data_IF_084085084998
#
_entry.id   IF_084085084998
#
_cell.length_a   1.000
_cell.length_b   1.000
_cell.length_c   1.000
_cell.angle_alpha   90.00
_cell.angle_beta   90.00
_cell.angle_gamma   90.00
#
_symmetry.space_group_name_H-M   'P 1'
#
loop_
_entity.id
_entity.type
_entity.pdbx_description
1 polymer ?
#
# COMPACT_ATOMS: atom_id res chain seq x y z
N UNK A 1 10.72 -22.72 25.32
CA UNK A 1 10.04 -24.03 24.69
C UNK A 1 10.68 -24.80 24.31
N UNK A 2 10.14 -26.11 24.90
CA UNK A 2 11.63 -27.41 23.90
C UNK A 2 10.88 -27.90 22.67
N UNK A 3 12.20 -28.11 21.80
CA UNK A 3 12.21 -28.51 20.50
C UNK A 3 11.88 -29.87 20.46
N UNK A 4 10.84 -30.69 20.17
CA UNK A 4 10.47 -31.47 19.77
C UNK A 4 9.48 -31.85 19.10
N UNK A 5 10.16 -31.68 17.47
CA UNK A 5 9.54 -32.62 16.36
C UNK A 5 11.12 -32.47 15.61
N UNK A 6 10.83 -34.05 15.32
CA UNK A 6 12.23 -34.35 14.61
C UNK A 6 11.49 -34.27 13.31
N UNK A 7 12.02 -32.96 12.53
CA UNK A 7 11.68 -32.69 11.16
C UNK A 7 12.69 -33.64 10.25
N UNK A 8 12.19 -34.52 9.60
CA UNK A 8 13.09 -34.91 8.41
C UNK A 8 13.49 -33.68 7.31
N UNK A 9 14.77 -33.62 7.73
CA UNK A 9 15.48 -32.71 6.76
C UNK A 9 15.40 -32.94 5.40
N UNK A 10 15.06 -32.21 4.36
CA UNK A 10 14.54 -33.02 2.60
C UNK A 10 15.69 -31.39 2.14
N UNK A 11 16.74 -31.92 0.97
CA UNK A 11 17.25 -31.10 0.21
C UNK A 11 16.06 -30.68 -1.06
N UNK A 12 15.21 -31.39 -1.31
CA UNK A 12 14.27 -31.37 -2.56
C UNK A 12 13.03 -30.46 -2.26
N UNK A 13 12.49 -30.81 -0.97
CA UNK A 13 11.27 -30.21 -0.06
C UNK A 13 11.83 -28.66 0.33
N UNK A 14 13.03 -28.36 0.26
CA UNK A 14 13.89 -27.25 -0.12
C UNK A 14 13.72 -26.52 2.22
N UNK A 15 12.93 -27.82 2.97
CA UNK A 15 13.64 -27.82 4.25
C UNK A 15 14.55 -27.46 5.04
N UNK A 16 15.60 -28.34 4.73
CA UNK A 16 16.95 -28.37 4.96
C UNK A 16 17.94 -26.36 4.83
N UNK A 17 17.23 -26.10 3.68
CA UNK A 17 17.87 -24.70 3.14
C UNK A 17 16.95 -23.53 4.06
N UNK A 18 15.46 -23.81 4.05
CA UNK A 18 14.95 -23.01 5.17
C UNK A 18 15.28 -23.47 6.36
N UNK A 19 15.87 -24.47 7.39
CA UNK A 19 16.16 -24.17 8.48
C UNK A 19 17.56 -23.74 8.50
N UNK A 20 18.56 -24.19 7.34
CA UNK A 20 20.00 -23.84 7.37
C UNK A 20 19.94 -21.76 7.27
N UNK A 21 18.84 -21.89 6.46
CA UNK A 21 18.86 -19.91 6.30
C UNK A 21 18.25 -19.45 7.67
N UNK A 22 17.33 -20.10 8.25
CA UNK A 22 17.09 -19.52 10.01
C UNK A 22 17.96 -19.79 10.82
N UNK A 23 18.89 -20.98 10.87
CA UNK A 23 20.58 -20.78 11.98
C UNK A 23 21.74 -20.02 11.43
N UNK A 24 21.27 -19.67 9.97
CA UNK A 24 22.51 -18.56 9.27
C UNK A 24 22.05 -17.18 9.61
N UNK A 25 20.70 -16.84 10.16
CA UNK A 25 19.98 -15.94 9.89
C UNK A 25 20.67 -15.37 10.90
N UNK A 26 21.50 -14.02 11.13
CA UNK A 26 21.89 -13.37 12.64
C UNK A 26 21.02 -12.74 12.58
N UNK A 27 20.62 -12.42 14.18
CA UNK A 27 19.66 -11.52 14.34
C UNK A 27 20.20 -10.12 14.16
N UNK A 28 20.33 -9.20 13.56
CA UNK A 28 20.80 -7.92 13.34
C UNK A 28 20.31 -7.06 14.16
N UNK A 29 20.79 -6.53 15.54
CA UNK A 29 20.47 -5.72 16.26
C UNK A 29 20.63 -4.38 15.09
N UNK A 30 19.81 -3.36 15.56
CA UNK A 30 19.71 -2.01 15.11
C UNK A 30 21.33 -0.90 15.82
N UNK A 31 22.10 -0.84 15.29
CA UNK A 31 23.02 -0.38 15.90
C UNK A 31 22.68 1.31 16.70
N UNK A 32 23.83 2.09 17.13
CA UNK A 32 23.73 3.47 17.08
C UNK A 32 23.40 4.14 16.17
N UNK A 33 22.51 5.03 15.90
CA UNK A 33 22.08 5.85 14.95
C UNK A 33 22.12 7.55 15.39
N UNK A 34 22.39 8.05 14.45
CA UNK A 34 22.40 9.13 14.37
C UNK A 34 21.69 9.86 14.73
N UNK A 35 20.86 10.92 16.25
CA UNK A 35 20.38 11.79 15.75
C UNK A 35 20.20 13.36 14.65
N UNK A 36 19.40 13.04 14.41
CA UNK A 36 19.62 14.15 12.81
C UNK A 36 19.50 15.49 13.25
N UNK A 37 19.13 15.92 14.45
CA UNK A 37 19.23 17.25 15.04
C UNK A 37 20.70 17.52 15.78
N UNK A 38 21.34 16.62 17.01
CA UNK A 38 22.00 16.32 17.35
C UNK A 38 23.54 16.28 16.53
N UNK A 39 23.03 15.42 15.74
CA UNK A 39 24.63 14.45 14.76
C UNK A 39 25.11 14.06 15.83
N UNK A 40 24.55 13.66 17.25
CA UNK A 40 24.77 12.49 18.57
C UNK A 40 24.21 10.91 18.05
N UNK A 41 25.20 9.97 18.68
CA UNK A 41 24.81 8.55 18.57
C UNK A 41 23.90 8.59 19.61
N UNK A 42 22.98 7.42 19.32
CA UNK A 42 21.93 6.97 20.47
C UNK A 42 22.62 5.85 21.28
N UNK A 43 22.58 6.34 22.67
CA UNK A 43 23.33 5.36 23.76
C UNK A 43 21.86 4.07 24.06
N UNK A 44 20.58 4.52 24.11
CA UNK A 44 19.98 3.84 24.37
C UNK A 44 19.23 3.10 23.99
N UNK A 45 18.29 2.03 23.40
CA UNK A 45 16.93 1.39 22.80
C UNK A 45 15.67 2.37 22.64
N UNK A 46 15.96 2.98 24.10
CA UNK A 46 14.40 4.17 24.08
C UNK A 46 14.82 5.44 22.90
N UNK A 47 16.22 5.71 22.81
CA UNK A 47 16.35 6.68 22.05
C UNK A 47 16.66 6.70 20.61
N UNK A 48 17.24 4.68 20.36
CA UNK A 48 16.73 5.02 18.67
C UNK A 48 15.57 4.65 18.49
N UNK A 49 14.31 4.19 18.98
CA UNK A 49 13.03 4.59 19.01
C UNK A 49 12.60 5.73 18.83
N UNK A 50 12.88 6.85 19.48
CA UNK A 50 12.14 7.94 19.50
C UNK A 50 12.94 9.01 18.25
N UNK A 51 14.47 8.11 17.80
CA UNK A 51 14.97 9.11 16.77
C UNK A 51 14.61 8.42 15.34
N UNK A 52 14.20 7.39 15.27
CA UNK A 52 13.23 6.74 14.56
C UNK A 52 11.75 7.23 14.37
N UNK A 53 10.75 7.82 15.25
CA UNK A 53 9.61 8.09 15.38
C UNK A 53 9.92 9.57 15.50
N UNK A 54 10.59 10.24 16.02
CA UNK A 54 10.98 11.47 15.20
C UNK A 54 10.97 11.96 13.55
N UNK A 55 11.63 10.91 13.39
CA UNK A 55 12.52 10.72 11.49
C UNK A 55 10.88 10.62 10.93
N UNK A 56 10.12 9.27 11.06
CA UNK A 56 8.94 8.73 10.92
C UNK A 56 8.22 9.98 10.37
N UNK A 57 7.76 11.07 11.89
CA UNK A 57 6.57 11.76 11.33
C UNK A 57 6.21 13.05 10.61
N UNK A 58 8.30 13.44 10.53
CA UNK A 58 8.72 14.61 9.89
C UNK A 58 8.37 13.92 8.07
N UNK A 59 8.37 12.47 7.69
CA UNK A 59 7.73 12.06 6.90
C UNK A 59 6.70 11.75 6.49
N UNK A 60 5.22 11.88 7.67
CA UNK A 60 4.33 11.60 7.60
C UNK A 60 3.22 13.07 7.15
N UNK A 61 4.19 14.47 7.25
CA UNK A 61 3.77 15.72 6.80
C UNK A 61 3.60 15.70 5.29
N UNK A 62 2.25 16.14 4.93
CA UNK A 62 1.85 16.45 3.67
C UNK A 62 3.15 17.66 2.99
N UNK A 63 3.29 17.82 1.80
CA UNK A 63 4.46 19.02 0.96
C UNK A 63 3.53 20.11 1.29
N UNK A 64 4.35 21.74 1.41
CA UNK A 64 3.65 22.71 1.32
C UNK A 64 3.19 23.29 0.55
N UNK A 65 2.84 22.40 -0.85
CA UNK A 65 2.88 23.09 -2.47
C UNK A 65 1.71 22.60 -2.50
N UNK A 66 -0.02 23.80 -1.57
CA UNK A 66 -1.10 23.84 -1.58
C UNK A 66 -1.05 25.36 -2.30
N UNK A 67 -2.42 24.58 -3.43
CA UNK A 67 -3.52 25.61 -4.04
C UNK A 67 -4.47 26.21 -2.64
N UNK A 68 -4.70 27.47 -2.27
CA UNK A 68 -5.45 27.75 -1.83
C UNK A 68 -7.15 27.43 -2.05
N UNK A 69 -7.31 27.62 -3.26
CA UNK A 69 -8.77 27.95 -3.89
C UNK A 69 -8.91 26.10 -3.82
N UNK A 70 -7.99 24.93 -4.05
CA UNK A 70 -8.04 23.33 -4.44
C UNK A 70 -8.56 23.41 -2.93
N UNK A 71 -7.73 23.91 -1.83
CA UNK A 71 -8.08 23.55 -0.29
C UNK A 71 -9.36 23.71 0.11
N UNK A 72 -9.47 25.38 -0.31
CA UNK A 72 -10.80 25.38 -0.03
C UNK A 72 -12.45 24.82 -0.60
N UNK A 73 -12.10 24.45 -1.48
CA UNK A 73 -13.06 23.74 -2.25
C UNK A 73 -12.90 22.18 -1.71
N UNK A 74 -11.74 21.59 -1.75
CA UNK A 74 -11.41 20.10 -0.62
C UNK A 74 -12.29 20.47 0.76
N UNK A 75 -12.41 21.29 1.54
CA UNK A 75 -12.81 21.37 2.93
C UNK A 75 -14.35 22.25 3.01
N UNK A 76 -15.11 22.23 1.66
CA UNK A 76 -16.23 22.67 1.34
C UNK A 76 -16.84 21.67 1.22
N UNK A 77 -16.50 20.25 0.31
CA UNK A 77 -16.75 19.26 0.26
C UNK A 77 -17.07 18.26 1.31
N UNK A 78 -16.17 17.94 2.40
CA UNK A 78 -15.83 17.36 3.28
C UNK A 78 -16.59 17.98 4.37
N UNK A 79 -17.03 19.34 3.93
CA UNK A 79 -17.82 20.14 5.57
C UNK A 79 -19.48 19.51 5.10
N UNK A 80 -19.61 19.52 3.34
CA UNK A 80 -21.03 19.58 3.13
C UNK A 80 -21.39 17.40 3.43
N UNK A 81 -20.30 16.67 2.86
CA UNK A 81 -20.26 15.17 3.10
C UNK A 81 -20.09 14.93 4.95
N UNK A 82 -19.93 15.86 5.67
CA UNK A 82 -20.26 15.35 7.25
C UNK A 82 -21.27 15.81 7.95
N UNK A 83 -21.91 16.91 7.10
CA UNK A 83 -23.72 17.24 7.53
C UNK A 83 -24.65 16.65 7.31
N UNK A 84 -24.72 15.51 6.19
CA UNK A 84 -25.76 15.02 5.43
C UNK A 84 -25.91 13.44 6.06
N UNK A 85 -26.93 13.67 6.52
CA UNK A 85 -27.22 12.49 7.08
C UNK A 85 -28.37 11.49 6.08
N UNK A 86 -27.11 10.88 5.67
CA UNK A 86 -27.21 9.39 4.86
C UNK A 86 -28.00 8.00 5.38
N UNK A 87 -28.94 7.46 4.84
CA UNK A 87 -29.67 6.27 5.72
C UNK A 87 -29.26 5.43 4.38
N UNK A 88 -27.74 4.84 4.71
CA UNK A 88 -26.69 4.01 3.91
C UNK A 88 -27.33 2.92 4.05
N UNK A 89 -28.14 2.29 3.06
CA UNK A 89 -27.87 0.60 2.79
C UNK A 89 -26.63 -0.33 2.46
N UNK A 90 -25.98 -0.81 3.78
CA UNK A 90 -24.75 -1.69 3.32
C UNK A 90 -24.65 -2.82 3.03
N UNK A 91 -23.95 -3.41 2.48
CA UNK A 91 -24.30 -4.75 2.24
C UNK A 91 -23.37 -5.40 3.33
N UNK A 92 -24.33 -6.13 4.17
CA UNK A 92 -23.86 -7.56 5.05
C UNK A 92 -22.68 -8.39 5.37
N UNK A 93 -21.96 -8.34 5.64
CA UNK A 93 -21.09 -9.33 5.58
C UNK A 93 -21.55 -10.61 6.20
N UNK A 94 -21.22 -12.20 5.29
CA UNK A 94 -21.58 -13.19 5.48
C UNK A 94 -20.71 -13.71 6.43
N UNK A 95 -20.60 -15.11 7.08
CA UNK A 95 -19.71 -16.12 7.41
C UNK A 95 -18.80 -16.47 6.59
N UNK A 96 -19.30 -16.81 5.34
CA UNK A 96 -18.49 -17.46 4.57
C UNK A 96 -17.45 -16.15 4.29
N UNK A 97 -17.73 -15.38 3.94
CA UNK A 97 -16.51 -14.34 3.61
C UNK A 97 -15.45 -14.31 4.70
N UNK A 98 -15.67 -14.76 6.02
CA UNK A 98 -14.97 -14.35 7.33
C UNK A 98 -13.85 -15.61 6.89
N UNK A 99 -14.50 -17.01 7.02
CA UNK A 99 -14.28 -18.42 6.78
C UNK A 99 -13.09 -18.39 5.65
N UNK A 100 -13.67 -17.81 4.08
CA UNK A 100 -12.65 -17.92 3.53
C UNK A 100 -11.25 -17.10 3.82
N UNK A 101 -11.19 -15.61 4.33
CA UNK A 101 -10.20 -15.37 4.67
C UNK A 101 -9.79 -16.19 5.33
N UNK A 102 -10.06 -16.63 6.26
CA UNK A 102 -9.21 -17.66 7.76
C UNK A 102 -8.84 -18.96 7.25
N UNK A 103 -9.42 -19.37 6.29
CA UNK A 103 -8.37 -20.64 5.29
C UNK A 103 -7.46 -20.02 4.89
N UNK A 104 -7.22 -19.02 3.93
CA UNK A 104 -6.27 -18.49 3.20
C UNK A 104 -4.97 -17.37 4.13
N UNK A 105 -5.22 -17.25 5.37
CA UNK A 105 -4.33 -16.53 5.77
C UNK A 105 -3.23 -17.53 6.39
N UNK A 106 -2.01 -16.81 6.06
CA UNK A 106 -0.39 -17.38 5.86
C UNK A 106 -0.09 -17.75 7.71
N UNK A 107 -0.11 -18.91 7.87
CA UNK A 107 -0.04 -19.42 9.72
C UNK A 107 1.76 -18.52 9.98
N UNK A 108 2.47 -18.85 9.72
CA UNK A 108 3.61 -18.38 10.23
C UNK A 108 3.82 -16.28 10.05
N UNK A 109 3.04 -15.97 10.25
CA UNK A 109 2.60 -14.05 9.61
C UNK A 109 2.82 -13.96 11.46
N UNK A 110 3.53 -12.72 11.70
CA UNK A 110 3.99 -12.10 12.90
C UNK A 110 2.45 -11.39 13.15
N UNK A 111 1.88 -11.29 14.57
CA UNK A 111 0.80 -11.09 14.96
C UNK A 111 1.19 -9.30 15.31
N UNK A 112 -0.12 -8.99 15.48
CA UNK A 112 -0.24 -7.68 15.94
C UNK A 112 0.52 -6.62 16.84
N UNK A 113 0.34 -5.82 17.86
CA UNK A 113 0.36 -5.37 18.84
C UNK A 113 -0.67 -6.48 19.87
N UNK A 114 -1.96 -7.17 19.46
CA UNK A 114 -2.43 -8.12 20.11
C UNK A 114 -2.24 -9.15 20.31
N UNK A 115 -1.03 -9.59 20.04
CA UNK A 115 -0.47 -10.96 19.93
C UNK A 115 -1.15 -11.64 19.75
N UNK A 116 -2.31 -11.82 18.64
CA UNK A 116 -2.99 -12.75 18.31
C UNK A 116 -2.61 -13.32 16.87
N UNK A 117 -1.59 -14.71 17.37
CA UNK A 117 -1.45 -15.42 16.32
C UNK A 117 -2.13 -15.73 15.12
N UNK A 118 -2.03 -15.93 13.70
CA UNK A 118 -2.93 -16.80 12.48
C UNK A 118 -2.67 -18.18 13.26
N UNK A 119 -1.99 -18.58 13.73
CA UNK A 119 -2.02 -20.10 14.64
C UNK A 119 -3.32 -20.19 15.01
N UNK A 120 -3.59 -19.05 16.11
CA UNK A 120 -4.56 -18.95 16.98
C UNK A 120 -5.61 -18.74 16.57
N UNK A 121 -5.63 -17.97 15.44
CA UNK A 121 -7.55 -17.53 14.81
C UNK A 121 -7.75 -19.08 13.45
N UNK A 122 -6.91 -19.96 13.15
CA UNK A 122 -7.19 -21.02 12.82
C UNK A 122 -7.68 -22.01 13.07
N UNK A 123 -7.65 -21.97 14.66
CA UNK A 123 -8.13 -23.44 15.74
C UNK A 123 -9.01 -22.54 16.27
N UNK A 124 -9.99 -21.43 15.80
CA UNK A 124 -10.90 -20.77 16.53
C UNK A 124 -12.23 -21.55 15.98
N UNK A 125 -12.93 -21.98 16.88
CA UNK A 125 -14.54 -23.11 16.54
C UNK A 125 -15.74 -21.96 15.78
N UNK A 126 -16.40 -22.36 15.10
CA UNK A 126 -17.02 -21.71 13.85
C UNK A 126 -17.95 -20.48 14.35
N UNK A 127 -18.30 -20.81 16.22
CA UNK A 127 -19.15 -20.18 16.46
C UNK A 127 -18.67 -19.19 16.81
N UNK A 128 -17.30 -18.89 16.63
CA UNK A 128 -16.61 -17.59 16.90
C UNK A 128 -16.87 -16.30 15.77
N UNK A 129 -16.82 -17.09 14.50
CA UNK A 129 -16.83 -16.71 13.12
C UNK A 129 -18.07 -16.12 12.84
N UNK A 130 -19.44 -16.55 13.72
CA UNK A 130 -20.39 -15.94 13.92
C UNK A 130 -20.36 -14.73 14.36
N UNK A 131 -20.54 -14.70 15.85
CA UNK A 131 -19.41 -13.40 16.58
C UNK A 131 -18.80 -12.09 15.72
N UNK A 132 -17.65 -12.78 15.13
CA UNK A 132 -16.97 -11.84 14.27
C UNK A 132 -17.60 -10.63 13.40
N UNK A 133 -18.40 -11.85 12.46
CA UNK A 133 -19.46 -11.51 11.51
C UNK A 133 -20.78 -10.52 12.22
N UNK A 134 -21.04 -10.49 13.25
CA UNK A 134 -21.70 -9.77 14.23
C UNK A 134 -21.20 -8.67 14.22
N UNK A 135 -19.77 -8.49 14.76
CA UNK A 135 -19.18 -7.49 15.12
C UNK A 135 -18.58 -6.47 13.59
N UNK A 136 -18.14 -7.45 12.86
CA UNK A 136 -17.96 -6.60 11.59
C UNK A 136 -19.15 -5.78 10.50
N UNK A 137 -20.30 -6.24 11.20
CA UNK A 137 -21.64 -5.87 10.78
C UNK A 137 -22.02 -4.40 11.53
N UNK A 138 -21.94 -4.56 12.81
CA UNK A 138 -22.15 -3.87 13.52
C UNK A 138 -21.13 -2.35 13.44
N UNK A 139 -20.29 -2.78 13.06
CA UNK A 139 -18.71 -1.22 12.39
C UNK A 139 -19.13 -1.16 11.74
N UNK A 140 -19.84 -1.40 10.30
CA UNK A 140 -20.57 -1.12 9.38
C UNK A 140 -21.91 -0.34 9.39
N UNK A 141 -22.28 -0.41 10.49
CA UNK A 141 -23.89 -0.16 10.72
C UNK A 141 -23.33 1.30 11.51
N UNK A 142 -22.39 1.25 12.38
CA UNK A 142 -22.14 2.31 13.18
C UNK A 142 -21.33 3.10 12.15
N UNK A 143 -21.07 2.46 11.28
CA UNK A 143 -19.53 3.64 10.51
C UNK A 143 -18.51 3.68 11.59
N UNK A 144 -18.36 2.83 12.58
CA UNK A 144 -17.33 2.77 13.85
C UNK A 144 -16.30 2.09 13.68
N UNK A 145 -15.51 2.35 13.22
CA UNK A 145 -13.92 0.85 12.88
C UNK A 145 -12.90 1.08 14.32
N UNK A 146 -13.29 -0.18 14.86
CA UNK A 146 -12.30 0.05 16.50
C UNK A 146 -10.28 0.62 16.69
N UNK A 147 -10.68 1.05 17.32
CA UNK A 147 -9.30 1.82 17.50
C UNK A 147 -8.24 0.97 18.18
N UNK A 148 -8.43 -0.05 18.74
CA UNK A 148 -7.37 -1.35 18.83
C UNK A 148 -7.21 -1.61 17.50
N UNK A 149 -8.02 -1.57 16.61
CA UNK A 149 -7.68 -2.34 15.13
C UNK A 149 -7.27 -1.52 14.05
N UNK A 150 -7.10 0.09 14.89
CA UNK A 150 -5.76 0.95 14.16
C UNK A 150 -4.71 1.09 14.40
N UNK A 151 -4.11 0.68 15.58
CA UNK A 151 -3.42 0.52 15.87
C UNK A 151 -2.18 -0.36 15.71
N UNK A 152 -0.82 0.24 15.02
CA UNK A 152 0.01 -1.32 14.26
C UNK A 152 0.88 -0.97 15.33
N UNK A 153 2.09 -2.12 15.33
CA UNK A 153 3.27 -1.90 15.75
C UNK A 153 3.91 -1.92 14.96
N UNK A 154 5.04 -0.53 14.77
CA UNK A 154 5.80 -0.23 13.68
C UNK A 154 6.72 -0.91 13.80
N UNK A 155 7.78 -1.79 12.92
CA UNK A 155 9.09 -2.34 12.72
C UNK A 155 9.80 -1.47 11.67
N UNK A 156 11.04 -1.27 11.91
CA UNK A 156 12.15 -0.76 11.13
C UNK A 156 12.72 -1.87 10.44
N UNK A 157 12.83 -1.60 9.51
CA UNK A 157 13.16 -2.73 8.44
C UNK A 157 14.41 -1.85 7.80
N UNK A 158 16.10 -2.03 7.73
CA UNK A 158 17.04 -1.61 6.97
C UNK A 158 16.57 -2.11 5.55
N UNK A 159 16.59 -0.53 4.19
CA UNK A 159 16.62 -0.69 3.19
C UNK A 159 18.36 -1.95 2.43
N UNK A 160 18.18 -2.36 1.96
CA UNK A 160 19.36 -2.72 1.50
C UNK A 160 20.14 -2.45 0.51
N UNK A 161 21.72 -2.24 1.09
CA UNK A 161 23.03 -1.67 1.13
C UNK A 161 22.94 0.11 1.38
N UNK A 162 21.66 0.49 2.46
CA UNK A 162 22.22 1.84 2.73
C UNK A 162 22.51 1.60 4.78
N UNK A 163 23.06 2.97 4.71
CA UNK A 163 23.64 2.72 5.99
C UNK A 163 23.05 2.71 7.46
N UNK A 164 23.22 2.19 7.81
CA UNK A 164 22.29 1.05 9.27
C UNK A 164 22.37 2.56 10.42
N UNK A 165 23.15 3.49 10.60
CA UNK A 165 23.52 4.72 11.40
C UNK A 165 22.44 5.92 11.62
N UNK A 166 21.51 5.66 10.20
CA UNK A 166 20.86 6.90 9.74
C UNK A 166 19.39 6.45 9.45
N UNK A 167 18.47 7.22 10.04
CA UNK A 167 17.23 6.54 10.63
C UNK A 167 16.26 6.80 8.91
N UNK A 168 16.65 7.92 7.95
CA UNK A 168 16.28 7.16 6.36
C UNK A 168 16.37 6.20 6.02
N UNK A 169 17.38 5.37 6.49
CA UNK A 169 17.82 3.92 5.94
C UNK A 169 17.02 2.80 6.35
N UNK A 170 16.07 3.57 6.89
CA UNK A 170 15.45 2.43 7.31
C UNK A 170 13.45 2.31 6.48
N UNK A 171 12.69 1.24 6.86
CA UNK A 171 11.42 1.25 6.03
C UNK A 171 10.40 0.72 7.32
N UNK A 172 9.12 1.77 7.58
CA UNK A 172 8.24 1.33 8.56
C UNK A 172 7.76 0.24 8.22
N UNK A 173 7.62 -0.28 8.76
CA UNK A 173 6.76 -2.06 8.34
C UNK A 173 5.65 -1.94 9.65
N UNK A 174 4.02 -1.45 8.90
CA UNK A 174 3.44 -1.85 10.53
C UNK A 174 2.88 -2.51 10.15
N UNK A 175 2.63 -3.51 11.68
CA UNK A 175 2.13 -5.10 11.82
C UNK A 175 0.99 -4.78 12.47
N UNK A 176 -0.68 -4.24 11.65
CA UNK A 176 -1.67 -4.62 12.16
C UNK A 176 -2.20 -5.90 12.76
N UNK A 177 -3.17 -5.80 13.41
CA UNK A 177 -4.10 -7.50 14.26
C UNK A 177 -4.62 -7.95 13.19
N UNK A 178 -4.90 -9.24 13.06
CA UNK A 178 -4.91 -10.03 11.40
C UNK A 178 -6.68 -9.68 11.72
N UNK A 179 -7.34 -9.24 12.98
CA UNK A 179 -8.82 -8.74 12.11
C UNK A 179 -8.96 -7.46 11.96
N UNK A 180 -8.10 -6.84 12.59
CA UNK A 180 -7.84 -5.30 11.26
C UNK A 180 -7.88 -5.53 9.95
N UNK A 181 -7.12 -6.37 9.67
CA UNK A 181 -6.63 -6.83 7.88
C UNK A 181 -7.96 -7.11 7.52
N UNK A 182 -8.36 -8.35 8.40
CA UNK A 182 -9.79 -9.18 7.85
C UNK A 182 -10.54 -7.54 7.37
N UNK A 183 -10.89 -6.57 8.27
CA UNK A 183 -12.25 -5.78 8.08
C UNK A 183 -11.62 -4.43 6.82
N UNK A 184 -10.59 -4.80 6.38
CA UNK A 184 -9.71 -3.68 5.54
C UNK A 184 -10.28 -4.72 4.40
N UNK A 185 -9.86 -5.86 4.23
CA UNK A 185 -9.85 -6.43 3.28
C UNK A 185 -11.54 -6.60 2.98
N UNK A 186 -12.67 -6.77 3.67
CA UNK A 186 -13.70 -6.73 3.55
C UNK A 186 -14.55 -5.54 3.04
N UNK A 187 -13.92 -4.31 3.59
CA UNK A 187 -14.55 -2.66 2.86
C UNK A 187 -13.56 -3.15 1.23
N UNK A 188 -12.09 -3.17 1.25
CA UNK A 188 -11.39 -3.52 0.26
C UNK A 188 -12.51 -4.23 -0.79
N UNK A 189 -13.12 -4.94 -0.41
CA UNK A 189 -13.68 -5.80 -1.50
C UNK A 189 -15.04 -5.56 -1.99
N UNK A 190 -16.09 -4.91 -1.33
CA UNK A 190 -17.05 -3.86 -1.58
C UNK A 190 -16.50 -2.83 -2.49
N UNK A 191 -15.31 -1.95 -2.18
CA UNK A 191 -15.02 -0.77 -2.62
C UNK A 191 -14.68 -1.43 -4.27
N UNK A 192 -13.65 -2.12 -4.49
CA UNK A 192 -13.08 -2.84 -5.79
C UNK A 192 -14.48 -3.27 -6.62
N UNK A 193 -15.62 -4.39 -6.01
CA UNK A 193 -16.72 -4.41 -6.48
C UNK A 193 -17.36 -3.29 -7.28
N UNK A 194 -17.21 -2.12 -6.36
CA UNK A 194 -17.91 -0.85 -6.93
C UNK A 194 -17.09 0.13 -8.12
N UNK A 195 -15.97 0.21 -7.71
CA UNK A 195 -14.81 0.98 -8.48
C UNK A 195 -14.99 -0.10 -10.10
N UNK A 196 -14.69 -1.24 -10.09
CA UNK A 196 -14.57 -1.95 -11.36
C UNK A 196 -16.08 -1.51 -11.85
N UNK A 197 -17.25 -1.89 -11.59
CA UNK A 197 -18.73 -1.17 -12.36
C UNK A 197 -18.35 0.44 -12.40
N UNK A 198 -17.59 0.96 -12.09
CA UNK A 198 -17.62 2.28 -12.35
C UNK A 198 -16.32 2.66 -13.29
N UNK A 199 -15.48 1.65 -13.76
CA UNK A 199 -14.81 2.01 -14.78
C UNK A 199 -13.61 2.56 -13.79
N UNK A 200 -13.43 2.70 -12.87
CA UNK A 200 -12.13 3.91 -12.12
C UNK A 200 -11.07 3.61 -12.15
N UNK A 201 -11.05 2.02 -12.17
CA UNK A 201 -9.25 1.63 -12.32
C UNK A 201 -8.83 1.77 -13.93
N UNK A 202 -8.40 2.61 -14.19
CA UNK A 202 -7.63 2.96 -15.60
C UNK A 202 -6.90 1.58 -16.10
N UNK A 203 -7.55 1.25 -17.56
CA UNK A 203 -6.81 -0.37 -17.87
C UNK A 203 -5.30 -0.51 -17.88
N UNK A 204 -4.54 0.75 -17.46
CA UNK A 204 -3.34 0.49 -17.53
C UNK A 204 -2.49 0.67 -15.96
N UNK A 205 -3.87 0.57 -15.61
CA UNK A 205 -2.87 0.29 -13.78
C UNK A 205 -3.00 -1.00 -13.58
N UNK A 206 -1.71 -1.96 -13.69
CA UNK A 206 -1.01 -2.83 -13.28
C UNK A 206 -0.94 -3.32 -11.80
N UNK A 207 -0.07 -2.60 -11.06
CA UNK A 207 0.03 -2.32 -9.37
C UNK A 207 -0.87 -2.44 -8.62
N UNK A 208 -1.50 -3.49 -8.17
CA UNK A 208 -2.38 -3.87 -7.20
C UNK A 208 -3.87 -4.29 -7.51
N UNK A 209 -3.50 -4.37 -8.78
CA UNK A 209 -5.03 -5.08 -9.65
C UNK A 209 -4.87 -6.16 -9.96
N UNK A 210 -6.10 -7.22 -9.30
CA UNK A 210 -6.39 -8.80 -9.41
C UNK A 210 -5.72 -8.94 -11.16
N UNK A 211 -5.08 -9.90 -10.72
CA UNK A 211 -4.88 -11.16 -12.14
C UNK A 211 -3.68 -10.28 -13.01
N UNK A 212 -3.54 -8.73 -12.22
CA UNK A 212 -2.24 -8.21 -13.48
C UNK A 212 -0.64 -8.43 -12.19
N UNK A 213 0.40 -8.26 -12.97
CA UNK A 213 1.52 -8.48 -12.51
C UNK A 213 2.55 -7.41 -12.91
N UNK A 214 3.50 -7.09 -12.66
CA UNK A 214 5.05 -6.74 -13.48
C UNK A 214 5.11 -6.79 -14.87
N UNK A 215 5.07 -8.58 -14.42
CA UNK A 215 5.89 -9.41 -15.85
C UNK A 215 4.67 -8.75 -17.08
N UNK A 216 3.41 -8.89 -16.64
CA UNK A 216 2.31 -8.21 -18.05
C UNK A 216 2.49 -6.72 -18.05
N UNK A 217 3.17 -6.01 -17.61
CA UNK A 217 2.91 -4.24 -17.78
C UNK A 217 4.78 -4.63 -17.98
N UNK A 218 5.48 -4.91 -18.28
CA UNK A 218 6.89 -5.02 -18.86
C UNK A 218 6.53 -5.88 -20.18
N UNK A 219 6.04 -6.94 -20.46
CA UNK A 219 5.26 -7.36 -21.62
C UNK A 219 5.36 -6.44 -22.27
N UNK A 220 3.98 -5.43 -22.13
CA UNK A 220 2.98 -4.53 -22.43
C UNK A 220 4.32 -2.99 -23.11
N UNK A 221 5.22 -2.57 -22.35
CA UNK A 221 6.30 -1.64 -22.64
C UNK A 221 6.88 -2.19 -23.80
N UNK A 222 7.30 -3.42 -23.88
CA UNK A 222 8.27 -4.15 -24.72
C UNK A 222 7.33 -4.51 -26.09
N UNK A 223 6.43 -4.49 -26.08
CA UNK A 223 5.64 -4.77 -26.99
C UNK A 223 5.43 -3.22 -27.89
N UNK A 224 5.69 -2.63 -26.98
CA UNK A 224 4.97 -1.14 -27.56
C UNK A 224 6.57 -0.73 -27.90
N UNK A 225 7.83 -1.13 -27.74
CA UNK A 225 8.91 -0.49 -28.03
C UNK A 225 9.13 -1.43 -29.74
N UNK A 226 8.75 -3.04 -29.52
CA UNK A 226 9.26 -3.32 -30.68
C UNK A 226 8.23 -2.62 -31.98
N UNK A 227 6.94 -2.60 -31.77
CA UNK A 227 6.28 -1.81 -32.56
C UNK A 227 6.48 -0.57 -33.27
N UNK A 228 7.46 0.36 -32.10
CA UNK A 228 7.62 1.63 -32.73
C UNK A 228 9.42 1.18 -33.48
N UNK A 229 10.16 0.04 -32.98
CA UNK A 229 10.76 -0.56 -33.82
C UNK A 229 10.54 -0.92 -35.47
N UNK A 230 9.67 -1.58 -35.30
CA UNK A 230 9.31 -2.10 -37.13
C UNK A 230 8.35 -0.81 -37.85
N UNK A 231 7.73 0.08 -37.01
CA UNK A 231 7.67 1.16 -37.66
C UNK A 231 8.42 1.51 -38.26
N UNK A 232 9.90 1.83 -37.88
CA UNK A 232 10.86 2.89 -37.90
C UNK A 232 10.83 4.17 -36.83
N UNK A 233 10.31 3.98 -36.27
CA UNK A 233 10.26 5.10 -34.93
C UNK A 233 10.92 5.40 -33.46
N UNK A 234 11.03 6.61 -33.23
CA UNK A 234 11.90 6.60 -32.30
C UNK A 234 11.17 6.60 -30.85
N UNK A 235 11.04 5.52 -29.91
CA UNK A 235 10.57 5.64 -29.26
C UNK A 235 11.36 5.99 -27.72
N UNK A 236 10.17 6.40 -27.04
CA UNK A 236 10.69 7.92 -25.71
C UNK A 236 9.84 7.21 -24.53
N UNK A 237 10.57 7.01 -23.87
CA UNK A 237 10.01 6.45 -22.33
C UNK A 237 10.41 7.78 -21.03
N UNK A 238 9.25 8.18 -20.43
CA UNK A 238 10.12 8.76 -19.00
C UNK A 238 9.03 7.76 -17.89
N UNK A 239 10.10 7.69 -17.10
CA UNK A 239 10.06 6.99 -15.41
C UNK A 239 9.58 8.27 -14.77
N UNK A 240 8.41 8.22 -13.75
CA UNK A 240 8.16 8.87 -12.54
C UNK A 240 8.15 7.69 -11.32
N UNK A 241 8.74 8.49 -10.39
CA UNK A 241 8.75 7.94 -9.23
C UNK A 241 7.65 8.80 -7.84
N UNK A 242 7.37 8.96 -7.27
CA UNK A 242 6.57 9.49 -6.34
C UNK A 242 7.26 8.89 -5.17
N UNK A 243 7.95 9.90 -4.77
CA UNK A 243 8.64 10.09 -3.14
C UNK A 243 7.66 10.11 -1.88
N UNK A 244 7.76 8.41 -1.11
CA UNK A 244 7.21 8.36 -0.30
C UNK A 244 5.85 8.81 -0.69
N UNK A 245 5.08 8.00 -1.22
CA UNK A 245 3.94 8.37 -1.87
C UNK A 245 2.54 7.94 -0.90
N UNK A 246 2.97 6.74 -0.15
CA UNK A 246 2.56 6.19 1.06
C UNK A 246 2.04 7.59 2.34
N UNK A 247 3.42 8.00 2.55
CA UNK A 247 3.37 8.63 3.59
C UNK A 247 2.51 10.34 3.62
N UNK A 248 3.23 10.18 1.96
CA UNK A 248 2.47 11.88 2.10
C UNK A 248 1.20 12.34 1.76
N UNK A 249 0.05 10.70 1.75
CA UNK A 249 -0.79 11.14 0.90
C UNK A 249 -1.89 12.06 1.94
N UNK A 250 -2.31 13.55 0.76
CA UNK A 250 -3.18 14.32 1.55
C UNK A 250 -5.05 13.65 1.43
N UNK A 251 -5.10 13.50 3.01
CA UNK A 251 -6.36 12.61 2.90
C UNK A 251 -7.50 13.35 2.79
N UNK A 252 -7.81 14.02 3.37
CA UNK A 252 -9.08 15.18 2.70
C UNK A 252 -8.74 15.28 1.23
N UNK A 253 -7.96 16.05 0.58
CA UNK A 253 -7.79 15.86 -1.00
C UNK A 253 -8.48 13.86 -1.85
N UNK A 254 -7.87 13.03 -0.68
CA UNK A 254 -8.20 11.69 -1.55
C UNK A 254 -9.67 11.51 -0.64
N UNK A 255 -10.11 11.99 0.26
CA UNK A 255 -11.32 12.31 0.57
C UNK A 255 -12.54 12.78 -0.13
N UNK A 256 -12.17 13.82 -0.57
CA UNK A 256 -13.09 14.71 -1.71
C UNK A 256 -12.95 13.91 -3.03
N UNK A 257 -11.80 13.56 -3.22
CA UNK A 257 -11.49 12.49 -4.84
C UNK A 257 -13.11 11.63 -4.77
N UNK A 258 -12.81 10.46 -3.59
CA UNK A 258 -13.83 10.06 -3.43
C UNK A 258 -15.51 10.48 -3.73
N UNK A 259 -15.54 11.47 -2.89
CA UNK A 259 -16.51 12.07 -3.31
C UNK A 259 -17.16 12.64 -4.50
N UNK A 260 -16.62 13.11 -4.85
CA UNK A 260 -16.68 13.64 -6.74
C UNK A 260 -16.30 12.66 -7.65
N UNK A 261 -15.76 11.26 -7.07
CA UNK A 261 -15.66 10.36 -8.33
C UNK A 261 -16.80 9.02 -8.39
N UNK A 262 -17.57 9.77 -7.68
CA UNK A 262 -19.55 9.37 -8.17
C UNK A 262 -19.79 10.15 -9.31
N UNK A 263 -18.89 10.76 -9.81
CA UNK A 263 -19.56 12.23 -10.79
C UNK A 263 -18.34 12.80 -11.49
N UNK A 264 -16.99 11.74 -12.13
CA UNK A 264 -15.86 12.11 -12.92
C UNK A 264 -16.21 12.14 -14.94
N UNK A 265 -16.09 12.72 -15.63
CA UNK A 265 -16.71 13.36 -16.56
C UNK A 265 -15.35 12.37 -17.41
N UNK A 266 -15.84 11.18 -18.53
CA UNK A 266 -14.28 10.73 -18.97
C UNK A 266 -14.41 11.49 -20.47
N UNK A 267 -12.98 11.90 -20.30
CA UNK A 267 -12.12 13.45 -21.11
C UNK A 267 -11.74 11.80 -22.12
N UNK A 268 -11.98 12.49 -23.42
CA UNK A 268 -11.27 11.44 -24.65
C UNK A 268 -9.89 11.61 -24.60
N UNK A 269 -9.15 10.77 -25.26
CA UNK A 269 -8.10 10.72 -25.90
C UNK A 269 -6.56 11.15 -24.70
N UNK A 270 -6.87 10.40 -23.57
CA UNK A 270 -5.41 10.36 -22.71
C UNK A 270 -4.95 8.71 -22.23
N UNK A 271 -4.15 8.60 -22.44
CA UNK A 271 -3.80 7.39 -21.76
C UNK A 271 -3.20 7.04 -20.65
N UNK A 272 -3.08 7.62 -19.69
CA UNK A 272 -2.84 7.40 -18.60
C UNK A 272 -2.22 5.53 -17.86
N UNK A 273 -0.66 5.35 -17.81
CA UNK A 273 -0.38 4.13 -17.28
C UNK A 273 -0.21 4.49 -15.66
N UNK A 274 -0.79 3.88 -14.77
CA UNK A 274 -0.52 3.90 -13.66
C UNK A 274 -0.05 2.99 -13.09
N UNK A 275 1.27 3.45 -12.56
CA UNK A 275 1.76 1.98 -11.46
C UNK A 275 1.71 1.91 -10.05
N UNK A 276 1.65 1.08 -9.30
CA UNK A 276 1.67 1.72 -7.96
C UNK A 276 3.03 2.14 -7.88
N UNK A 277 3.10 3.73 -7.09
CA UNK A 277 4.70 4.21 -6.78
C UNK A 277 5.33 4.75 -8.22
N UNK A 278 5.05 4.36 -9.09
CA UNK A 278 5.43 4.67 -9.93
C UNK A 278 4.46 5.25 -11.36
N UNK A 279 4.93 6.08 -12.25
CA UNK A 279 4.38 6.06 -13.89
C UNK A 279 5.18 6.45 -15.13
N UNK A 280 5.21 5.80 -15.89
CA UNK A 280 5.71 5.28 -16.91
C UNK A 280 5.03 6.15 -18.56
N UNK A 281 5.75 6.84 -18.85
CA UNK A 281 4.64 7.71 -20.01
C UNK A 281 5.48 7.65 -21.14
N UNK A 282 4.97 7.04 -22.64
CA UNK A 282 5.05 6.42 -23.44
C UNK A 282 4.90 7.45 -24.60
N UNK A 283 6.18 7.84 -25.92
CA UNK A 283 5.87 8.83 -26.88
C UNK A 283 6.45 7.99 -27.86
N UNK A 284 6.21 7.99 -29.17
CA UNK A 284 6.71 7.89 -30.29
C UNK A 284 6.85 8.73 -31.52
N UNK A 285 7.55 8.93 -32.56
CA UNK A 285 7.63 9.59 -33.25
C UNK A 285 9.14 9.37 -34.20
N UNK A 286 8.42 9.96 -35.66
CA UNK A 286 9.84 9.69 -36.80
C UNK A 286 11.22 10.26 -36.38
N UNK A 287 11.30 11.12 -35.31
CA UNK A 287 12.85 10.92 -34.73
C UNK A 287 12.55 11.43 -33.39
N UNK A 288 13.50 11.11 -32.80
CA UNK A 288 13.74 11.59 -31.28
C UNK A 288 13.35 12.91 -30.78
N UNK A 289 13.38 14.26 -31.33
CA UNK A 289 13.12 15.21 -30.83
C UNK A 289 11.35 15.65 -31.09
N UNK A 290 10.55 14.64 -32.41
CA UNK A 290 9.17 14.42 -32.27
C UNK A 290 8.68 13.44 -31.02
N UNK A 291 9.16 12.79 -30.93
CA UNK A 291 9.14 12.07 -30.04
C UNK A 291 8.71 12.46 -28.46
N UNK A 292 9.94 13.71 -28.26
CA UNK A 292 10.36 14.41 -26.99
C UNK A 292 9.13 14.93 -26.98
N UNK A 293 9.32 16.37 -27.84
CA UNK A 293 7.59 17.28 -27.85
C UNK A 293 6.40 17.43 -27.26
N UNK A 294 6.08 15.97 -27.61
CA UNK A 294 4.29 15.57 -26.69
C UNK A 294 4.79 15.18 -25.31
N UNK A 295 5.96 14.61 -25.06
CA UNK A 295 6.15 14.22 -23.65
C UNK A 295 6.23 16.04 -22.82
N UNK A 296 7.30 16.58 -23.25
CA UNK A 296 7.41 18.10 -22.55
C UNK A 296 6.27 18.68 -22.15
N UNK A 297 5.43 18.68 -23.33
CA UNK A 297 4.00 19.09 -23.56
C UNK A 297 3.11 18.58 -22.68
N UNK A 298 3.12 17.25 -22.59
CA UNK A 298 2.16 16.64 -21.23
C UNK A 298 3.22 16.88 -19.66
N UNK A 299 4.22 16.75 -19.40
CA UNK A 299 4.94 17.56 -18.36
C UNK A 299 4.34 18.57 -17.78
N UNK A 300 4.49 20.03 -18.78
CA UNK A 300 3.74 20.92 -18.42
C UNK A 300 2.76 20.36 -17.75
N UNK A 301 2.02 20.05 -18.12
CA UNK A 301 0.33 20.10 -17.76
C UNK A 301 0.11 19.07 -16.45
N UNK A 302 0.91 18.01 -15.76
CA UNK A 302 1.15 17.43 -14.98
C UNK A 302 1.66 18.34 -13.61
N UNK A 303 2.75 19.50 -14.16
CA UNK A 303 3.83 20.40 -13.09
C UNK A 303 2.07 21.46 -12.75
N UNK A 304 1.44 21.75 -13.64
CA UNK A 304 0.26 22.71 -13.32
C UNK A 304 -0.87 22.11 -12.45
#
# INVERSE_FOLDING_TARGET
>A
MYITQNEQLNIYEGSLWRRTKRLKSKRSEIPQLKNPGTNLPSHTDLEKVEIIADHLESQFTPNDFGDRNTERTVEKSIREFKNEIRTSKFKKVQPSEIICFMKHIKINKAPGIDSITNKMLKNLPLKIFLKLTEIFNHMLKFKHFPNCWKTARVLPILKPGKDLTHPVSYRPISLLPTLSKLGEKLILNRYLTHATKLRLPILQQFGFTPQLSTTHQLLRIVEHINEGKNSNLATTCIFLDIAKAFHKVWIEGLIHKFLYLNDIPQVRNIMISLYTDDKAILSQGKTPDKAIVPLQNYLKNLEA
#
